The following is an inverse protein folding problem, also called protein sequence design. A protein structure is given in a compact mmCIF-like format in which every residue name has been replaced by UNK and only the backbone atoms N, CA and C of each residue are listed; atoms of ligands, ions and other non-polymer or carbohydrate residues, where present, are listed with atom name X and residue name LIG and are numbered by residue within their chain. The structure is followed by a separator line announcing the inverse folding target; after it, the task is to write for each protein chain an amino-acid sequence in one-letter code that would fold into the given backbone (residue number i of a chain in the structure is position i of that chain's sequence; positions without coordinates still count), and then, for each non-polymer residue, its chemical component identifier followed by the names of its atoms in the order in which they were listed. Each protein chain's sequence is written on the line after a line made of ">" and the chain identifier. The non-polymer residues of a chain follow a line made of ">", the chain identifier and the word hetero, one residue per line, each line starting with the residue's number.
data_IF_592460939707
#
_entry.id   IF_592460939707
#
_cell.length_a   1.000
_cell.length_b   1.000
_cell.length_c   1.000
_cell.angle_alpha   90.00
_cell.angle_beta   90.00
_cell.angle_gamma   90.00
#
_symmetry.space_group_name_H-M   'P 1'
#
loop_
_entity.id
_entity.type
_entity.pdbx_description
1 polymer ?
#
# COMPACT_ATOMS: atom_id res chain seq x y z
N UNK A 1 1.71 5.50 10.16
CA UNK A 1 0.89 5.50 8.71
C UNK A 1 1.99 6.33 7.76
N UNK A 2 2.38 5.95 6.80
CA UNK A 2 2.42 6.91 5.54
C UNK A 2 1.48 7.06 4.57
N UNK A 3 1.02 7.87 4.18
CA UNK A 3 0.26 7.23 2.87
C UNK A 3 0.58 8.53 1.77
N UNK A 4 0.59 8.26 0.50
CA UNK A 4 0.85 8.83 -0.78
C UNK A 4 0.07 9.01 -1.73
N UNK A 5 -0.62 10.18 -2.33
CA UNK A 5 -1.69 10.02 -2.81
C UNK A 5 -1.62 10.37 -4.53
N UNK A 6 -3.03 9.90 -5.32
CA UNK A 6 -3.02 10.55 -6.80
C UNK A 6 -1.52 10.35 -7.48
N UNK A 7 -0.89 9.04 -8.46
CA UNK A 7 0.55 9.14 -8.68
C UNK A 7 -0.31 9.56 -10.16
N UNK A 8 0.61 10.46 -10.57
CA UNK A 8 -0.21 10.71 -12.24
C UNK A 8 0.13 9.30 -12.78
N UNK A 9 -0.90 9.18 -13.98
CA UNK A 9 0.23 8.26 -15.00
C UNK A 9 1.10 8.36 -15.68
N UNK A 10 1.80 6.79 -15.62
CA UNK A 10 3.35 6.88 -16.32
C UNK A 10 4.42 6.92 -15.06
N UNK A 11 3.84 7.65 -14.06
CA UNK A 11 5.04 8.24 -12.48
C UNK A 11 5.70 6.83 -12.34
N UNK A 12 7.12 6.59 -12.48
CA UNK A 12 7.67 5.25 -11.39
C UNK A 12 7.84 5.84 -10.07
N UNK A 13 7.34 4.61 -9.91
CA UNK A 13 8.17 4.16 -8.53
C UNK A 13 9.35 4.29 -7.79
N UNK A 14 9.66 4.82 -6.96
CA UNK A 14 10.78 4.70 -6.40
C UNK A 14 11.40 3.53 -5.75
N UNK A 15 11.98 2.86 -6.47
CA UNK A 15 12.10 1.52 -5.85
C UNK A 15 13.16 1.01 -4.81
N UNK A 16 14.39 2.32 -4.80
CA UNK A 16 15.10 2.26 -3.91
C UNK A 16 14.47 2.74 -2.75
N UNK A 17 13.87 4.03 -2.63
CA UNK A 17 13.14 4.58 -1.37
C UNK A 17 12.07 3.68 -0.72
N UNK A 18 11.40 2.97 -1.69
CA UNK A 18 10.58 1.79 -1.39
C UNK A 18 11.08 1.26 -0.35
N UNK A 19 12.32 0.62 -0.84
CA UNK A 19 13.03 -1.00 0.29
C UNK A 19 13.61 -0.35 0.77
N UNK A 20 13.73 1.35 1.09
CA UNK A 20 14.12 1.68 2.10
C UNK A 20 13.47 1.66 3.60
N UNK A 21 12.54 2.22 2.82
CA UNK A 21 10.97 2.58 3.67
C UNK A 21 10.59 1.16 4.65
N UNK A 22 10.25 0.50 3.78
CA UNK A 22 9.76 -0.83 3.95
C UNK A 22 11.00 -1.89 4.44
N UNK A 23 12.10 -1.76 4.21
CA UNK A 23 13.18 -2.71 4.75
C UNK A 23 13.80 -3.32 6.13
N UNK A 24 13.32 -1.63 7.01
CA UNK A 24 13.17 -1.45 8.15
C UNK A 24 14.74 -1.03 8.89
N UNK A 25 15.85 -0.30 8.30
CA UNK A 25 16.92 -0.41 7.87
C UNK A 25 16.82 1.45 8.43
N UNK A 26 17.79 1.87 8.96
CA UNK A 26 17.95 3.21 9.49
C UNK A 26 18.05 3.90 7.90
N UNK A 27 17.35 5.23 7.59
CA UNK A 27 17.96 5.94 6.03
C UNK A 27 17.94 7.44 7.08
N UNK A 28 18.54 7.87 6.52
CA UNK A 28 19.16 9.31 6.62
C UNK A 28 18.43 10.21 6.04
N UNK A 29 18.00 11.42 6.54
CA UNK A 29 16.85 12.39 6.46
C UNK A 29 17.34 13.83 6.34
N UNK A 30 16.75 14.84 5.82
CA UNK A 30 17.29 16.50 6.26
C UNK A 30 16.11 16.88 6.11
N UNK A 31 15.60 18.10 7.05
CA UNK A 31 14.44 18.54 7.71
C UNK A 31 15.27 20.16 6.42
N UNK A 32 14.54 21.18 6.31
CA UNK A 32 14.38 22.05 5.10
C UNK A 32 15.96 22.61 5.75
N UNK A 33 17.02 23.69 5.33
CA UNK A 33 17.85 23.91 5.81
C UNK A 33 18.55 23.73 7.37
N UNK A 34 18.42 22.34 7.20
CA UNK A 34 19.19 21.88 8.63
C UNK A 34 20.10 20.90 8.04
N UNK A 35 20.40 19.92 9.33
CA UNK A 35 21.83 18.65 9.76
C UNK A 35 20.62 17.92 9.12
N UNK A 36 21.88 16.90 8.41
CA UNK A 36 21.06 15.19 8.27
C UNK A 36 20.75 14.49 9.45
N UNK A 37 19.42 13.99 9.56
CA UNK A 37 19.57 12.74 10.77
C UNK A 37 19.00 11.51 10.38
N UNK A 38 19.35 10.35 11.33
CA UNK A 38 19.35 9.17 10.65
C UNK A 38 17.90 8.73 11.96
N UNK A 39 16.92 7.98 11.25
CA UNK A 39 16.21 7.87 11.79
C UNK A 39 15.63 5.79 11.21
N UNK A 40 15.24 5.02 11.79
CA UNK A 40 14.55 4.18 11.93
C UNK A 40 12.97 4.13 11.19
N UNK A 41 12.74 3.46 10.26
CA UNK A 41 11.14 3.82 9.81
C UNK A 41 10.09 3.18 10.07
N UNK A 42 9.40 3.84 11.16
CA UNK A 42 8.16 2.90 11.48
C UNK A 42 6.59 3.30 11.22
N UNK A 43 6.81 3.21 9.68
CA UNK A 43 5.52 3.38 9.07
C UNK A 43 5.01 1.91 7.80
N UNK A 44 3.65 1.80 7.84
CA UNK A 44 3.32 1.00 6.47
C UNK A 44 2.49 2.50 5.54
N UNK A 45 3.55 1.87 4.37
CA UNK A 45 3.50 2.37 3.36
C UNK A 45 2.20 2.32 2.28
N UNK A 46 1.37 3.76 2.23
CA UNK A 46 -0.29 3.31 1.63
C UNK A 46 0.15 3.99 0.20
N UNK A 47 -0.23 3.70 -0.73
CA UNK A 47 -0.58 4.36 -2.12
C UNK A 47 -2.11 4.31 -2.37
N UNK A 48 -2.16 5.47 -3.12
CA UNK A 48 -4.06 5.06 -3.33
C UNK A 48 -4.32 6.21 -4.75
N UNK A 49 -4.78 5.31 -5.37
CA UNK A 49 -5.11 6.08 -6.84
C UNK A 49 -5.77 5.59 -7.80
N UNK A 50 -5.82 6.23 -9.23
CA UNK A 50 -6.61 5.62 -10.14
C UNK A 50 -5.70 4.71 -10.73
N UNK A 51 -3.88 5.36 -11.21
CA UNK A 51 -3.29 5.00 -11.80
C UNK A 51 -2.28 3.89 -10.84
N UNK A 52 -1.66 2.83 -11.56
CA UNK A 52 -0.98 2.09 -11.08
C UNK A 52 0.83 2.74 -11.77
N UNK A 53 1.69 2.97 -10.39
CA UNK A 53 2.79 3.37 -10.71
C UNK A 53 3.67 2.73 -12.11
N UNK A 54 4.14 3.17 -12.36
CA UNK A 54 5.38 2.04 -13.24
C UNK A 54 6.65 1.31 -12.55
N UNK A 55 6.94 0.08 -12.72
CA UNK A 55 8.03 -0.48 -11.55
C UNK A 55 8.39 -1.33 -12.81
N UNK A 56 10.31 -0.79 -12.76
CA UNK A 56 10.79 -1.56 -13.82
C UNK A 56 12.12 -2.71 -13.28
N UNK A 57 11.77 -2.85 -12.26
CA UNK A 57 12.86 -4.26 -11.16
C UNK A 57 11.65 -5.42 -11.49
N UNK A 58 12.50 -6.24 -11.86
CA UNK A 58 11.43 -7.58 -11.78
C UNK A 58 12.02 -8.17 -11.10
N UNK A 59 12.76 -7.61 -10.02
CA UNK A 59 12.82 -8.40 -8.61
C UNK A 59 12.16 -8.44 -7.66
N UNK A 60 12.17 -9.93 -7.28
CA UNK A 60 10.96 -10.75 -6.22
C UNK A 60 11.49 -9.49 -4.90
N UNK A 61 12.55 -8.39 -4.55
CA UNK A 61 12.71 -8.01 -3.98
C UNK A 61 11.44 -6.83 -3.79
N UNK A 62 11.11 -6.32 -4.48
CA UNK A 62 9.99 -4.87 -4.86
C UNK A 62 8.51 -5.38 -4.87
N UNK A 63 8.42 -6.76 -5.45
CA UNK A 63 7.07 -7.37 -5.54
C UNK A 63 6.79 -8.20 -4.09
N UNK A 64 7.90 -8.50 -3.49
CA UNK A 64 7.32 -9.64 -1.91
C UNK A 64 6.99 -7.73 -1.03
N UNK A 65 7.10 -6.95 -1.50
CA UNK A 65 6.38 -5.88 -0.73
C UNK A 65 5.33 -5.23 -1.45
N UNK A 66 5.16 -5.00 -2.45
CA UNK A 66 3.62 -4.49 -3.14
C UNK A 66 2.03 -5.65 -2.57
N UNK A 67 1.08 -4.83 -2.45
CA UNK A 67 0.03 -5.55 -2.73
C UNK A 67 -1.01 -4.78 -3.24
N UNK A 68 -1.77 -5.03 -4.43
CA UNK A 68 -2.32 -4.93 -4.86
C UNK A 68 -4.25 -4.43 -4.56
N UNK A 69 -4.46 -3.64 -3.58
CA UNK A 69 -6.26 -4.18 -3.29
C UNK A 69 -7.33 -3.17 -4.49
N UNK A 70 -7.95 -4.08 -5.28
CA UNK A 70 -8.88 -3.30 -6.06
C UNK A 70 -9.75 -2.69 -5.56
N UNK A 71 -10.07 -1.54 -5.46
CA UNK A 71 -11.43 -0.99 -4.59
C UNK A 71 -12.67 -1.12 -6.27
N UNK A 72 -13.19 -2.22 -6.20
CA UNK A 72 -14.06 -2.46 -7.77
C UNK A 72 -15.80 -2.17 -7.56
N UNK A 73 -15.94 -2.11 -6.25
CA UNK A 73 -17.60 -1.54 -5.87
C UNK A 73 -17.45 -0.20 -6.45
N UNK A 74 -18.48 -0.05 -7.38
CA UNK A 74 -19.49 1.29 -7.77
C UNK A 74 -20.51 1.60 -6.77
N UNK A 75 -20.66 2.10 -6.08
CA UNK A 75 -21.98 3.27 -5.47
C UNK A 75 -22.98 3.74 -5.91
N UNK A 76 -23.70 3.71 -6.25
CA UNK A 76 -25.03 4.48 -6.97
C UNK A 76 -25.54 5.54 -6.21
N UNK A 77 -26.29 6.46 -6.72
CA UNK A 77 -26.20 7.93 -6.12
C UNK A 77 -27.42 7.83 -4.90
N UNK A 78 -28.46 6.50 -5.47
CA UNK A 78 -29.11 6.43 -4.54
C UNK A 78 -28.76 5.32 -3.03
N UNK A 79 -27.32 4.84 -3.30
CA UNK A 79 -26.83 3.84 -2.31
C UNK A 79 -26.16 4.38 -1.56
N UNK A 80 -25.74 6.08 -1.98
CA UNK A 80 -24.77 6.49 -0.98
C UNK A 80 -25.23 7.07 0.03
N UNK A 81 -24.65 6.67 1.16
CA UNK A 81 -25.27 7.52 2.93
C UNK A 81 -24.19 8.32 3.49
N UNK A 82 -24.80 9.54 2.91
CA UNK A 82 -24.09 10.82 3.19
C UNK A 82 -23.67 10.85 4.59
N UNK A 83 -24.47 10.14 5.62
CA UNK A 83 -24.27 9.84 6.85
C UNK A 83 -23.10 9.02 7.39
N UNK A 84 -22.51 8.17 6.62
CA UNK A 84 -21.70 7.27 6.64
C UNK A 84 -20.35 8.09 7.21
N UNK A 85 -19.72 9.56 7.61
CA UNK A 85 -18.54 9.28 8.03
C UNK A 85 -19.15 9.87 9.75
N UNK A 86 -20.30 9.86 10.39
CA UNK A 86 -20.95 10.18 11.31
C UNK A 86 -20.96 8.83 11.79
N UNK A 87 -21.59 8.40 11.04
CA UNK A 87 -21.69 6.68 11.61
C UNK A 87 -20.77 6.10 11.98
N UNK A 88 -19.64 6.25 11.42
CA UNK A 88 -18.17 4.97 11.37
C UNK A 88 -17.61 5.91 12.42
N UNK A 89 -17.68 7.32 12.70
CA UNK A 89 -16.80 7.99 14.20
C UNK A 89 -18.25 7.33 15.17
N UNK A 90 -19.29 7.45 14.94
CA UNK A 90 -19.95 7.00 16.36
C UNK A 90 -19.25 5.13 16.79
N UNK A 91 -19.11 4.66 15.77
CA UNK A 91 -18.75 2.98 16.21
C UNK A 91 -17.26 2.85 16.42
N UNK A 92 -16.28 4.20 16.28
CA UNK A 92 -15.07 3.85 16.55
C UNK A 92 -14.64 3.33 17.23
N UNK A 93 -14.94 2.97 18.68
CA UNK A 93 -14.36 1.83 19.63
C UNK A 93 -14.50 0.14 19.18
N UNK A 94 -15.59 0.29 18.29
CA UNK A 94 -15.98 -1.23 17.53
C UNK A 94 -15.17 -1.24 16.70
N UNK A 95 -14.95 -0.42 15.80
CA UNK A 95 -14.17 -0.65 14.38
C UNK A 95 -12.32 -0.53 15.22
N UNK A 96 -12.24 0.06 16.38
CA UNK A 96 -10.65 0.00 17.16
C UNK A 96 -10.31 -1.37 17.46
N UNK A 97 -11.47 -2.08 18.40
CA UNK A 97 -11.57 -3.79 18.92
C UNK A 97 -11.59 -4.35 17.56
N UNK A 98 -12.24 -4.62 16.55
CA UNK A 98 -11.98 -4.97 14.84
C UNK A 98 -10.76 -5.42 14.53
N UNK A 99 -10.13 -4.64 14.66
CA UNK A 99 -8.79 -4.01 14.37
C UNK A 99 -7.82 -4.61 15.36
N UNK A 100 -7.83 -4.52 16.35
CA UNK A 100 -7.03 -5.04 17.32
C UNK A 100 -7.27 -6.40 17.64
N UNK A 101 -8.06 -6.90 17.34
CA UNK A 101 -8.74 -8.73 17.19
C UNK A 101 -7.99 -9.19 15.62
N UNK A 102 -7.92 -8.66 14.63
CA UNK A 102 -7.34 -8.94 13.59
C UNK A 102 -5.80 -8.35 13.63
N UNK A 103 -4.90 -7.70 14.37
CA UNK A 103 -3.69 -7.25 14.45
C UNK A 103 -3.55 -8.54 15.77
N UNK A 104 -4.21 -8.89 16.27
CA UNK A 104 -3.49 -10.53 17.11
C UNK A 104 -3.39 -11.66 16.37
N UNK A 105 -4.70 -11.68 15.75
CA UNK A 105 -4.90 -12.86 15.21
C UNK A 105 -3.71 -13.10 13.73
N UNK A 106 -3.76 -11.49 13.25
CA UNK A 106 -1.84 -11.78 12.24
C UNK A 106 -0.74 -11.61 13.32
N UNK A 107 -0.51 -11.82 14.07
CA UNK A 107 1.14 -11.87 15.40
C UNK A 107 0.86 -12.91 15.21
N UNK A 108 -0.43 -14.09 15.25
CA UNK A 108 -0.51 -15.60 15.12
C UNK A 108 0.07 -16.56 14.34
N UNK A 109 -0.47 -15.98 13.21
CA UNK A 109 -0.94 -16.73 11.84
C UNK A 109 -0.01 -16.23 11.00
N UNK A 110 0.39 -14.97 10.86
CA UNK A 110 0.83 -14.86 9.76
C UNK A 110 0.16 -13.38 8.86
N UNK A 111 0.57 -12.91 7.54
CA UNK A 111 0.04 -12.38 7.20
C UNK A 111 -0.80 -13.32 5.80
N UNK A 112 -2.05 -14.09 5.60
CA UNK A 112 -2.26 -14.53 4.67
C UNK A 112 -3.27 -13.45 3.57
N UNK A 113 -3.01 -13.24 2.30
CA UNK A 113 -3.29 -11.87 1.63
C UNK A 113 -4.62 -13.45 1.06
N UNK A 114 -5.81 -12.74 0.78
CA UNK A 114 -6.84 -13.06 -0.15
C UNK A 114 -6.40 -13.58 -1.56
N UNK A 115 -7.22 -14.55 -2.21
CA UNK A 115 -6.46 -14.98 -3.33
C UNK A 115 -7.01 -13.78 -4.63
N UNK A 116 -7.94 -12.48 -4.17
CA UNK A 116 -8.17 -11.95 -5.02
C UNK A 116 -6.86 -10.40 -5.25
N UNK A 117 -6.66 -10.34 -3.70
CA UNK A 117 -5.35 -9.86 -3.53
C UNK A 117 -3.85 -10.01 -4.17
N UNK A 118 -3.40 -11.47 -4.40
CA UNK A 118 -2.78 -12.29 -4.74
C UNK A 118 -2.54 -11.90 -6.48
N UNK A 119 -3.47 -12.26 -7.11
CA UNK A 119 -4.47 -12.24 -8.41
C UNK A 119 -4.15 -10.50 -8.92
N UNK A 120 -4.46 -9.71 -8.49
CA UNK A 120 -4.54 -8.41 -8.51
C UNK A 120 -2.65 -8.14 -8.85
N UNK A 121 -2.13 -8.41 -7.53
CA UNK A 121 -0.69 -8.08 -7.34
C UNK A 121 -0.02 -8.87 -8.78
N UNK A 122 -0.24 -10.33 -9.29
CA UNK A 122 0.19 -10.52 -9.44
C UNK A 122 0.19 -10.23 -11.22
N UNK A 123 -0.94 -9.97 -11.38
CA UNK A 123 -1.68 -9.24 -12.64
C UNK A 123 -0.89 -8.22 -13.16
N UNK A 124 -0.64 -7.37 -12.14
CA UNK A 124 0.04 -5.82 -12.26
C UNK A 124 2.04 -6.42 -12.62
N UNK A 125 2.23 -7.71 -11.95
CA UNK A 125 3.56 -8.04 -12.13
C UNK A 125 3.85 -8.05 -13.65
N UNK A 126 2.74 -8.31 -14.25
CA UNK A 126 2.74 -8.95 -15.28
C UNK A 126 2.31 -8.37 -16.23
N UNK A 127 1.97 -7.06 -16.62
CA UNK A 127 1.82 -5.84 -17.22
C UNK A 127 3.28 -4.98 -17.08
N UNK A 128 4.04 -4.94 -16.45
CA UNK A 128 5.04 -4.36 -15.61
C UNK A 128 6.46 -5.12 -16.64
N UNK A 129 6.20 -6.59 -17.23
CA UNK A 129 7.35 -7.46 -17.93
C UNK A 129 6.54 -7.75 -18.92
N UNK A 130 6.53 -6.66 -19.72
CA UNK A 130 6.00 -7.02 -21.04
C UNK A 130 6.88 -8.45 -21.79
N UNK A 131 8.22 -8.21 -21.87
CA UNK A 131 9.30 -9.02 -22.60
C UNK A 131 9.04 -10.54 -22.02
N UNK A 132 9.07 -10.74 -20.41
CA UNK A 132 9.01 -11.85 -20.10
C UNK A 132 7.64 -12.85 -20.40
N UNK A 133 6.88 -12.25 -21.75
CA UNK A 133 6.08 -13.05 -21.84
C UNK A 133 6.23 -13.94 -23.31
N UNK A 134 7.40 -13.12 -23.59
CA UNK A 134 8.14 -14.08 -25.08
C UNK A 134 8.87 -14.83 -25.21
N UNK A 135 9.44 -15.25 -24.03
CA UNK A 135 10.75 -15.96 -23.55
C UNK A 135 9.96 -17.34 -22.81
#
# INVERSE_FOLDING_TARGET
>A
MAIASEIPEGRRLNESLTKDISGGDTITARKLYHDYFKFRPECKLWLYGNHKPNITGNDDGIWRRIRIIPFSAQINDAEKNQALGSELKAELPGILAWAVKGALEWQQKGLNPPQEILTATSAYRREMDPVGIFI
#
